data_IF_075716216323
#
_entry.id   IF_075716216323
#
_cell.length_a   1.000
_cell.length_b   1.000
_cell.length_c   1.000
_cell.angle_alpha   90.00
_cell.angle_beta   90.00
_cell.angle_gamma   90.00
#
_symmetry.space_group_name_H-M   'P 1'
#
loop_
_entity.id
_entity.type
_entity.pdbx_description
1 polymer ?
#
# COMPACT_ATOMS: atom_id res chain seq x y z
N UNK A 1 -21.60 20.09 6.99
CA UNK A 1 -20.80 19.08 6.94
C UNK A 1 -22.00 17.38 6.43
N UNK A 2 -20.45 16.87 5.94
CA UNK A 2 -20.46 15.93 4.61
C UNK A 2 -20.54 14.79 5.66
N UNK A 3 -20.83 14.13 6.32
CA UNK A 3 -21.63 12.91 6.81
C UNK A 3 -20.93 11.74 5.94
N UNK A 4 -19.42 10.58 5.84
CA UNK A 4 -19.06 9.95 5.13
C UNK A 4 -19.21 8.47 5.67
N UNK A 5 -20.89 8.79 5.27
CA UNK A 5 -21.22 6.92 6.36
C UNK A 5 -20.30 5.85 5.32
N UNK A 6 -19.45 5.47 5.98
CA UNK A 6 -18.45 4.24 5.51
C UNK A 6 -19.31 3.04 5.98
N UNK A 7 -20.56 2.19 5.27
CA UNK A 7 -20.87 1.22 6.06
C UNK A 7 -19.44 -0.06 5.90
N UNK A 8 -19.24 -0.24 7.33
CA UNK A 8 -18.32 -1.44 7.05
C UNK A 8 -19.73 -2.60 6.88
N UNK A 9 -19.21 -3.08 5.87
CA UNK A 9 -19.82 -4.51 5.14
C UNK A 9 -19.40 -5.79 5.73
N UNK A 10 -19.76 -6.22 7.13
CA UNK A 10 -19.82 -7.32 7.64
C UNK A 10 -19.75 -8.35 6.81
N UNK A 11 -18.63 -9.33 6.67
CA UNK A 11 -18.87 -10.11 5.44
C UNK A 11 -18.46 -10.49 4.00
N UNK A 12 -18.06 -9.14 3.24
CA UNK A 12 -17.27 -9.48 2.37
C UNK A 12 -16.14 -9.60 2.65
N UNK A 13 -15.76 -10.23 1.57
CA UNK A 13 -13.73 -10.76 1.69
C UNK A 13 -13.03 -9.98 1.06
N UNK A 14 -11.95 -9.46 2.26
CA UNK A 14 -10.85 -8.50 1.96
C UNK A 14 -9.63 -9.25 2.20
N UNK A 15 -8.34 -9.12 1.67
CA UNK A 15 -7.12 -8.75 2.05
C UNK A 15 -6.95 -8.99 3.59
N UNK A 16 -6.55 -9.31 4.00
CA UNK A 16 -5.69 -9.45 5.33
C UNK A 16 -4.67 -8.19 5.80
N UNK A 17 -4.66 -7.45 6.60
CA UNK A 17 -4.40 -6.65 7.01
C UNK A 17 -2.52 -6.50 7.02
N UNK A 18 -2.28 -7.06 7.26
CA UNK A 18 -0.57 -7.71 6.64
C UNK A 18 -0.47 -7.97 5.38
N UNK A 19 -1.27 -8.22 4.54
CA UNK A 19 -0.91 -8.63 3.04
C UNK A 19 -1.75 -6.67 2.37
N UNK A 20 -2.11 -6.17 2.55
CA UNK A 20 -2.76 -4.92 2.64
C UNK A 20 -1.21 -3.74 3.13
N UNK A 21 -0.81 -4.34 4.40
CA UNK A 21 0.20 -3.64 4.54
C UNK A 21 1.94 -3.94 3.58
N UNK A 22 2.17 -5.36 3.27
CA UNK A 22 2.77 -5.53 2.07
C UNK A 22 2.79 -5.19 0.79
N UNK A 23 1.40 -4.84 0.42
CA UNK A 23 1.12 -4.36 -0.85
C UNK A 23 1.45 -2.57 -0.62
N UNK A 24 0.83 -2.13 -0.12
CA UNK A 24 1.39 -0.45 0.08
C UNK A 24 2.71 -0.54 0.64
N UNK A 25 3.55 -0.92 1.00
CA UNK A 25 5.41 -1.10 0.73
C UNK A 25 5.43 -1.84 -0.33
N UNK A 26 5.11 -2.90 -1.31
CA UNK A 26 5.39 -3.11 -2.52
C UNK A 26 5.52 -1.74 -3.53
N UNK A 27 4.55 -1.38 -3.14
CA UNK A 27 3.71 -0.12 -4.49
C UNK A 27 4.78 0.97 -4.26
N UNK A 28 4.79 1.69 -2.71
CA UNK A 28 5.61 2.54 -2.23
C UNK A 28 6.95 2.65 -2.54
N UNK A 29 7.40 3.81 -3.09
CA UNK A 29 8.96 3.83 -3.62
C UNK A 29 10.34 4.31 -2.13
N UNK A 30 9.06 5.49 -1.44
CA UNK A 30 9.69 6.33 -0.64
C UNK A 30 8.73 6.38 0.51
N UNK A 31 9.29 6.51 1.96
CA UNK A 31 8.96 6.65 3.10
C UNK A 31 9.44 7.92 3.75
N UNK A 32 8.74 8.10 4.88
CA UNK A 32 9.67 8.95 5.98
C UNK A 32 9.98 8.10 7.33
N UNK A 33 11.02 7.92 7.09
CA UNK A 33 11.77 7.44 8.17
C UNK A 33 12.26 8.42 9.36
N UNK A 34 11.73 7.67 10.73
CA UNK A 34 12.13 8.30 12.21
C UNK A 34 12.75 8.12 12.83
N UNK A 35 13.84 8.52 13.31
CA UNK A 35 14.85 7.85 14.13
C UNK A 35 15.23 8.69 15.39
N UNK A 36 15.81 8.28 16.64
CA UNK A 36 16.14 8.97 17.62
C UNK A 36 17.51 10.12 17.21
N UNK A 37 16.94 11.38 17.97
CA UNK A 37 17.57 12.05 17.61
C UNK A 37 19.34 12.56 18.27
N UNK A 38 20.29 12.10 18.13
CA UNK A 38 21.58 12.16 18.78
C UNK A 38 21.70 13.37 19.40
N UNK A 39 21.65 14.66 18.03
CA UNK A 39 22.17 15.93 18.31
C UNK A 39 20.91 16.60 19.58
N UNK A 40 19.50 16.18 19.38
CA UNK A 40 18.31 16.99 20.45
C UNK A 40 17.78 15.25 21.46
N UNK A 41 18.59 14.86 22.06
CA UNK A 41 17.90 13.39 22.59
C UNK A 41 16.58 13.77 23.03
N UNK A 42 15.82 12.64 22.94
CA UNK A 42 14.42 12.84 23.07
C UNK A 42 13.55 13.13 21.99
N UNK A 43 14.08 14.12 21.26
CA UNK A 43 13.17 14.29 19.75
C UNK A 43 13.74 13.66 19.07
N UNK A 44 12.40 13.23 18.40
CA UNK A 44 12.28 11.93 16.91
C UNK A 44 12.84 13.29 15.36
N UNK A 45 13.58 12.42 14.80
CA UNK A 45 14.12 12.94 13.60
C UNK A 45 13.72 12.45 12.35
N UNK A 46 12.72 13.06 11.51
CA UNK A 46 12.08 12.38 10.41
C UNK A 46 13.21 12.70 8.97
N UNK A 47 13.35 11.65 8.11
CA UNK A 47 13.93 12.23 7.05
C UNK A 47 13.01 11.30 5.80
N UNK A 48 13.23 11.57 4.88
CA UNK A 48 12.81 11.29 3.62
C UNK A 48 13.99 10.10 2.69
N UNK A 49 13.11 9.06 2.75
CA UNK A 49 14.21 7.48 2.53
C UNK A 49 13.42 6.95 1.77
N UNK A 50 14.42 6.83 0.32
CA UNK A 50 14.01 5.27 -0.49
C UNK A 50 14.19 4.51 0.05
N UNK A 51 13.84 3.21 0.10
CA UNK A 51 13.90 1.72 0.14
C UNK A 51 13.87 0.61 -1.09
N UNK A 52 14.62 -0.40 -0.94
CA UNK A 52 14.46 -1.50 -1.31
C UNK A 52 13.46 -1.97 -0.85
N UNK A 53 13.12 -3.29 -1.05
CA UNK A 53 12.50 -4.67 -0.26
C UNK A 53 13.30 -5.94 -0.40
N UNK A 54 13.17 -7.10 0.76
CA UNK A 54 13.64 -8.16 0.53
C UNK A 54 12.75 -8.75 0.57
N UNK A 55 12.70 -10.04 0.36
CA UNK A 55 11.76 -11.26 0.13
C UNK A 55 10.36 -11.51 1.57
N UNK A 56 11.25 -10.86 2.86
CA UNK A 56 10.46 -10.77 4.24
C UNK A 56 9.84 -9.70 3.96
N UNK A 57 9.80 -8.70 3.13
CA UNK A 57 9.12 -7.19 3.19
C UNK A 57 9.83 -6.37 3.84
N UNK A 58 11.45 -6.42 4.46
CA UNK A 58 12.40 -5.94 4.91
C UNK A 58 12.74 -4.48 4.29
N UNK A 59 12.44 -3.21 5.15
CA UNK A 59 13.26 -2.21 4.08
C UNK A 59 14.49 -2.46 4.00
N UNK A 60 15.27 -2.34 2.75
CA UNK A 60 16.90 -1.77 2.61
C UNK A 60 16.89 -0.73 2.37
N UNK A 61 18.03 0.37 2.79
CA UNK A 61 18.23 1.29 2.58
C UNK A 61 19.81 1.20 2.55
N UNK A 62 20.35 2.74 1.06
CA UNK A 62 21.41 2.91 0.88
C UNK A 62 21.56 4.24 1.41
N UNK A 63 22.42 3.99 2.55
CA UNK A 63 22.85 5.48 3.31
C UNK A 63 23.83 6.00 3.85
N UNK A 64 24.56 7.11 3.67
CA UNK A 64 25.74 7.28 4.03
C UNK A 64 26.05 7.99 5.65
N UNK A 65 27.01 7.86 6.09
CA UNK A 65 27.64 7.98 7.31
C UNK A 65 27.72 9.31 7.37
N UNK A 66 27.42 10.42 6.69
CA UNK A 66 27.68 11.80 6.84
C UNK A 66 25.64 12.25 7.59
N UNK A 67 25.28 11.37 7.05
CA UNK A 67 23.52 11.59 7.11
C UNK A 67 23.33 11.84 8.65
N UNK A 68 22.68 12.89 8.93
CA UNK A 68 22.12 12.61 10.24
C UNK A 68 21.34 11.81 10.93
N UNK A 69 20.67 10.89 10.04
CA UNK A 69 19.51 9.36 10.45
C UNK A 69 20.28 8.69 10.59
N UNK A 70 21.50 8.30 9.85
CA UNK A 70 22.70 7.21 9.79
C UNK A 70 23.60 7.82 11.23
N UNK A 71 24.03 8.77 11.43
CA UNK A 71 24.06 8.90 12.91
C UNK A 71 23.28 8.81 14.09
N UNK A 72 22.31 9.00 13.77
CA UNK A 72 21.09 8.52 14.83
C UNK A 72 20.80 7.00 14.90
N UNK A 73 21.00 6.41 13.75
CA UNK A 73 21.00 4.70 13.58
C UNK A 73 21.94 4.13 14.23
N UNK A 74 23.25 4.66 14.33
CA UNK A 74 24.29 4.03 14.91
C UNK A 74 24.58 4.71 16.58
N UNK A 75 23.67 5.35 17.07
CA UNK A 75 23.73 6.08 18.13
C UNK A 75 22.45 4.88 18.94
N UNK A 76 21.27 4.76 18.17
CA UNK A 76 20.13 4.11 18.73
C UNK A 76 19.01 3.59 17.25
N UNK A 77 19.38 2.26 16.90
CA UNK A 77 19.04 1.20 15.76
C UNK A 77 17.06 1.38 15.96
N UNK A 78 16.74 2.18 17.07
CA UNK A 78 14.88 1.91 17.11
C UNK A 78 14.70 3.24 15.99
N UNK A 79 13.82 2.93 15.10
CA UNK A 79 12.95 3.60 14.43
C UNK A 79 11.78 3.31 13.61
N UNK A 80 10.75 4.38 12.63
CA UNK A 80 9.74 3.95 12.30
C UNK A 80 9.80 4.36 11.18
N UNK A 81 9.16 3.66 9.69
CA UNK A 81 9.22 4.00 8.57
C UNK A 81 7.64 4.12 8.23
N UNK A 82 7.08 5.76 7.76
CA UNK A 82 5.76 5.53 7.25
C UNK A 82 6.10 5.79 6.16
N UNK A 83 4.91 4.82 5.43
CA UNK A 83 4.78 4.52 3.95
C UNK A 83 3.14 4.96 3.90
N UNK A 84 2.98 6.33 2.86
CA UNK A 84 1.70 6.74 2.37
C UNK A 84 0.85 5.94 1.21
N UNK A 85 0.14 5.99 0.81
CA UNK A 85 -0.83 5.66 -0.49
C UNK A 85 -0.51 7.20 -1.56
N UNK A 86 0.07 7.22 -2.58
CA UNK A 86 0.09 7.99 -3.96
C UNK A 86 -1.16 8.20 -4.06
N UNK A 87 -1.65 9.70 -4.26
CA UNK A 87 -2.86 10.25 -5.29
C UNK A 87 -4.13 9.97 -4.52
N UNK A 88 -4.55 10.64 -3.07
CA UNK A 88 -5.54 10.31 -2.45
C UNK A 88 -7.09 11.30 -2.64
N UNK A 89 -6.77 11.63 -4.18
CA UNK A 89 -7.83 13.03 -4.71
C UNK A 89 -8.20 13.52 -3.65
N UNK A 90 -7.24 13.96 -2.84
CA UNK A 90 -7.25 15.05 -2.06
C UNK A 90 -7.29 14.76 -0.74
N UNK A 91 -7.52 13.78 -0.36
CA UNK A 91 -8.33 13.42 1.29
C UNK A 91 -7.03 12.54 1.72
N UNK A 92 -5.80 13.09 2.37
CA UNK A 92 -5.07 12.58 3.14
C UNK A 92 -5.43 11.70 4.36
N UNK A 93 -6.55 12.07 4.89
CA UNK A 93 -6.95 11.67 5.73
C UNK A 93 -7.66 9.93 5.17
N UNK A 94 -7.74 10.05 4.31
CA UNK A 94 -8.72 8.66 3.46
C UNK A 94 -7.88 7.82 2.71
N UNK A 95 -6.24 8.01 2.80
CA UNK A 95 -5.36 7.34 2.30
C UNK A 95 -4.92 6.36 2.97
N UNK A 96 -4.97 5.29 2.36
CA UNK A 96 -4.24 4.11 3.08
C UNK A 96 -2.55 4.61 3.87
N UNK A 97 -2.09 3.76 4.65
CA UNK A 97 -0.94 3.89 5.44
C UNK A 97 -0.28 3.09 6.05
N UNK A 98 1.04 2.75 6.50
CA UNK A 98 1.68 2.04 7.03
C UNK A 98 2.68 2.39 7.84
N UNK A 99 2.96 1.97 8.96
CA UNK A 99 4.17 2.61 9.62
C UNK A 99 4.78 1.31 10.17
N UNK A 100 5.76 1.14 9.38
CA UNK A 100 6.64 -0.16 10.28
C UNK A 100 7.65 0.59 11.28
N UNK A 101 7.67 -0.31 12.33
CA UNK A 101 8.55 0.08 13.45
C UNK A 101 9.42 -1.27 13.72
N UNK A 102 10.39 -1.01 14.06
CA UNK A 102 11.72 -2.12 14.13
C UNK A 102 13.35 -1.70 14.32
N UNK A 103 14.28 -2.15 14.70
CA UNK A 103 15.61 -1.93 14.15
C UNK A 103 16.22 -1.75 13.05
N UNK A 104 17.05 -0.80 12.45
CA UNK A 104 17.51 -0.50 11.67
C UNK A 104 19.53 -0.71 11.55
N UNK A 105 19.92 -1.29 11.35
CA UNK A 105 20.94 -2.25 11.54
C UNK A 105 21.79 -2.26 10.17
N UNK A 106 22.85 -2.42 10.24
CA UNK A 106 24.46 -2.61 8.48
C UNK A 106 24.06 -3.44 8.62
N UNK A 107 23.98 -4.26 6.95
CA UNK A 107 23.83 -5.41 6.12
C UNK A 107 25.20 -6.13 6.79
N UNK A 108 24.98 -7.50 7.35
CA UNK A 108 26.26 -8.27 6.96
C UNK A 108 26.89 -8.29 5.71
N UNK A 109 27.82 -8.25 5.59
CA UNK A 109 28.91 -8.43 4.26
C UNK A 109 28.56 -9.55 3.16
N UNK A 110 28.04 -10.19 3.59
CA UNK A 110 27.47 -11.38 3.06
C UNK A 110 25.73 -11.58 1.77
N UNK A 111 25.20 -10.42 3.05
CA UNK A 111 23.77 -9.92 2.46
C UNK A 111 24.31 -8.79 1.48
N UNK A 112 25.37 -7.66 1.28
CA UNK A 112 25.09 -6.88 0.35
C UNK A 112 24.91 -6.95 -1.05
N UNK A 113 26.09 -7.81 -1.71
CA UNK A 113 25.07 -8.17 -3.01
C UNK A 113 24.31 -8.07 -3.74
N UNK A 114 23.43 -8.94 -2.82
CA UNK A 114 21.72 -9.19 -3.25
C UNK A 114 21.13 -8.03 -2.81
N UNK A 115 20.88 -7.30 -1.46
CA UNK A 115 20.63 -6.25 -1.25
C UNK A 115 20.67 -4.98 -2.06
N UNK A 116 22.12 -4.90 -2.84
CA UNK A 116 22.40 -4.18 -3.77
C UNK A 116 22.02 -4.21 -5.01
N UNK A 117 21.23 -5.12 -5.54
CA UNK A 117 20.85 -6.07 -6.67
C UNK A 117 19.27 -5.41 -6.87
N UNK A 118 18.70 -5.67 -5.51
CA UNK A 118 17.32 -5.52 -5.36
C UNK A 118 17.09 -3.69 -5.09
N UNK A 119 17.83 -3.31 -4.73
CA UNK A 119 17.80 -1.91 -4.60
C UNK A 119 17.93 -1.02 -5.58
N UNK A 120 19.43 -1.20 -6.59
CA UNK A 120 18.96 -0.99 -8.01
C UNK A 120 18.22 -1.22 -8.78
N UNK A 121 17.65 -2.31 -8.69
CA UNK A 121 16.41 -2.19 -9.65
C UNK A 121 15.11 -1.52 -9.39
N UNK A 122 15.23 -0.98 -8.06
CA UNK A 122 14.20 0.13 -8.06
C UNK A 122 14.53 1.33 -8.04
N UNK A 123 15.71 1.81 -8.36
CA UNK A 123 16.82 3.18 -7.86
C UNK A 123 17.58 3.11 -9.32
N UNK A 124 17.76 2.87 -10.63
CA UNK A 124 18.78 2.59 -11.05
C UNK A 124 20.43 4.04 -11.52
N UNK A 125 19.80 5.28 -10.28
CA UNK A 125 20.37 6.48 -10.62
C UNK A 125 21.61 6.33 -9.63
N UNK A 126 20.98 4.88 -8.62
CA UNK A 126 21.83 5.01 -7.05
C UNK A 126 23.13 4.48 -7.34
N UNK A 127 23.33 3.85 -8.40
CA UNK A 127 24.93 3.34 -9.39
C UNK A 127 25.79 4.31 -9.47
N UNK A 128 25.30 5.73 -9.59
CA UNK A 128 26.14 7.00 -9.41
C UNK A 128 27.11 6.78 -7.86
N UNK A 129 26.16 6.68 -7.01
CA UNK A 129 27.10 6.43 -5.46
C UNK A 129 26.91 5.21 -4.81
N UNK A 130 26.83 4.24 -5.38
CA UNK A 130 26.67 2.94 -4.23
C UNK A 130 27.71 2.45 -3.95
N UNK A 131 28.87 2.73 -4.51
CA UNK A 131 29.65 2.09 -4.52
C UNK A 131 30.91 3.44 -3.98
N UNK A 132 30.42 4.78 -3.54
CA UNK A 132 31.25 5.48 -2.49
C UNK A 132 31.52 5.02 -1.04
N UNK A 133 32.53 5.28 -0.73
CA UNK A 133 33.06 4.47 0.80
C UNK A 133 31.85 5.10 1.93
N UNK A 134 31.67 6.19 1.67
CA UNK A 134 30.79 6.49 2.97
C UNK A 134 29.10 6.07 2.29
N UNK A 135 28.95 5.48 1.71
CA UNK A 135 27.83 4.73 1.60
C UNK A 135 27.71 2.94 1.77
N UNK A 136 26.48 2.68 3.09
CA UNK A 136 26.69 1.21 2.93
C UNK A 136 24.85 1.06 3.01
N UNK A 137 24.64 -0.18 2.59
CA UNK A 137 23.55 -0.81 3.34
C UNK A 137 23.18 -1.50 4.57
N UNK A 138 21.67 -0.85 5.05
CA UNK A 138 21.43 -1.05 6.07
C UNK A 138 19.13 -1.64 5.99
N UNK A 139 19.03 -2.67 7.04
CA UNK A 139 18.03 -3.19 6.55
C UNK A 139 17.05 -2.70 8.04
N UNK A 140 16.14 -2.79 7.73
CA UNK A 140 15.21 -2.92 9.29
C UNK A 140 14.77 -4.07 9.48
N UNK A 141 15.06 -4.67 10.27
CA UNK A 141 14.47 -5.75 11.28
C UNK A 141 13.09 -5.46 12.42
N UNK A 142 11.72 -5.77 11.01
CA UNK A 142 10.57 -5.20 11.49
C UNK A 142 9.94 -5.81 13.02
N UNK A 143 9.70 -5.01 13.79
CA UNK A 143 9.00 -5.10 15.16
C UNK A 143 7.66 -5.59 15.11
N UNK A 144 7.14 -4.21 15.04
CA UNK A 144 5.82 -4.60 14.53
C UNK A 144 5.19 -3.35 13.35
N UNK A 145 4.08 -3.83 12.85
CA UNK A 145 3.40 -2.66 11.88
C UNK A 145 2.09 -2.36 12.25
N UNK A 146 2.05 -0.90 11.95
CA UNK A 146 0.46 -0.42 12.41
C UNK A 146 -0.05 -0.13 10.96
N UNK A 147 -0.78 -0.60 10.36
CA UNK A 147 -1.86 -0.23 9.15
C UNK A 147 -2.96 0.43 9.65
N UNK A 148 -3.39 1.63 8.47
CA UNK A 148 -4.67 2.09 8.14
C UNK A 148 -4.89 2.73 7.02
N UNK A 149 -6.19 2.18 6.46
CA UNK A 149 -6.90 1.50 5.72
C UNK A 149 -8.09 2.83 5.30
N UNK A 150 -7.63 3.99 6.36
CA UNK A 150 -8.67 4.95 6.17
C UNK A 150 -9.24 5.00 7.31
N UNK A 151 -10.50 6.12 7.19
CA UNK A 151 -11.22 6.36 8.47
C UNK A 151 -11.67 5.04 9.48
N UNK A 152 -11.51 4.90 10.17
CA UNK A 152 -12.09 3.79 11.13
C UNK A 152 -11.50 2.51 10.96
N UNK A 153 -10.62 2.33 10.07
CA UNK A 153 -9.66 1.12 9.23
C UNK A 153 -8.97 0.95 9.60
N UNK A 154 -8.25 0.46 11.02
CA UNK A 154 -6.32 0.29 11.49
C UNK A 154 -6.20 -1.15 12.50
N UNK A 155 -5.43 -1.43 12.14
CA UNK A 155 -4.79 -2.36 13.32
C UNK A 155 -3.72 -2.46 13.09
N UNK A 156 -3.00 -3.08 14.20
CA UNK A 156 -1.73 -3.30 14.80
C UNK A 156 -1.57 -4.84 13.77
N UNK A 157 -0.69 -5.17 13.38
CA UNK A 157 -0.24 -6.52 12.61
C UNK A 157 1.12 -6.87 12.89
N UNK A 158 1.40 -8.09 13.83
CA UNK A 158 2.65 -8.52 13.91
C UNK A 158 3.77 -8.73 13.33
N UNK A 159 5.02 -8.92 13.25
CA UNK A 159 6.05 -8.70 12.33
C UNK A 159 6.00 -10.48 11.90
N UNK A 160 5.65 -11.17 12.49
CA UNK A 160 5.51 -12.89 12.02
C UNK A 160 3.88 -12.89 11.10
N UNK A 161 2.99 -12.11 11.07
CA UNK A 161 1.89 -11.78 10.25
C UNK A 161 2.78 -11.44 8.71
N UNK A 162 2.97 -9.54 8.97
CA UNK A 162 3.90 -9.35 8.18
C UNK A 162 4.87 -10.16 7.32
N UNK A 163 5.66 -10.58 7.80
CA UNK A 163 6.51 -11.68 7.17
C UNK A 163 6.11 -12.60 6.15
N UNK A 164 5.25 -13.41 6.70
CA UNK A 164 4.78 -14.62 6.08
C UNK A 164 3.19 -14.14 5.03
N UNK A 165 2.93 -12.66 4.70
CA UNK A 165 2.12 -12.18 4.13
C UNK A 165 3.16 -11.94 2.10
N UNK A 166 2.39 -11.83 1.56
CA UNK A 166 2.87 -11.49 0.04
C UNK A 166 1.98 -10.60 -0.26
N UNK A 167 2.81 -9.24 -1.08
CA UNK A 167 1.94 -8.38 -2.03
C UNK A 167 0.33 -9.15 -2.96
N UNK A 168 -0.47 -8.15 -2.95
CA UNK A 168 -1.61 -8.68 -3.75
C UNK A 168 -1.24 -8.83 -5.06
N UNK A 169 -1.04 -10.07 -5.91
CA UNK A 169 -0.66 -10.44 -7.35
C UNK A 169 -1.33 -9.41 -8.40
N UNK A 170 -2.24 -8.87 -8.04
CA UNK A 170 -2.13 -7.56 -8.50
C UNK A 170 -1.83 -6.15 -8.70
N UNK A 171 -0.73 -5.75 -7.62
CA UNK A 171 -0.31 -4.99 -7.43
C UNK A 171 0.00 -3.98 -8.20
N UNK A 172 0.95 -4.28 -9.46
CA UNK A 172 1.60 -4.11 -10.52
C UNK A 172 0.80 -3.66 -11.16
N UNK A 173 -0.40 -4.24 -11.34
CA UNK A 173 -1.29 -3.59 -12.55
C UNK A 173 -2.97 -2.96 -11.82
N UNK A 174 -2.86 -2.61 -10.58
CA UNK A 174 -3.84 -1.81 -9.38
C UNK A 174 -4.42 -0.26 -10.58
N UNK A 175 -2.96 -0.19 -10.75
CA UNK A 175 -3.73 1.76 -11.03
C UNK A 175 -4.23 1.46 -12.86
N UNK A 176 -3.64 0.76 -13.62
CA UNK A 176 -4.25 0.38 -14.80
C UNK A 176 -5.54 -0.03 -14.85
N UNK A 177 -5.69 -0.89 -13.98
CA UNK A 177 -7.15 -1.43 -13.60
C UNK A 177 -8.44 -0.65 -13.46
N UNK A 178 -7.91 0.06 -12.50
CA UNK A 178 -8.30 1.43 -12.24
C UNK A 178 -8.69 2.52 -12.93
N UNK A 179 -7.76 3.13 -13.14
CA UNK A 179 -8.13 4.17 -14.82
C UNK A 179 -8.92 3.36 -15.85
N UNK A 180 -8.43 2.34 -16.35
CA UNK A 180 -9.23 1.73 -17.63
C UNK A 180 -10.74 1.60 -17.19
N UNK A 181 -11.22 0.67 -15.78
CA UNK A 181 -12.51 0.73 -15.95
C UNK A 181 -13.22 2.43 -15.56
N UNK A 182 -12.59 3.46 -14.67
CA UNK A 182 -13.32 4.56 -14.63
C UNK A 182 -13.27 5.45 -15.80
N UNK A 183 -12.28 5.48 -17.01
CA UNK A 183 -12.52 5.93 -17.92
C UNK A 183 -13.49 5.11 -19.42
N UNK A 184 -13.25 4.04 -19.53
CA UNK A 184 -13.78 3.76 -20.71
C UNK A 184 -15.31 2.61 -20.19
N UNK A 185 -15.17 2.09 -19.03
CA UNK A 185 -16.81 1.38 -18.19
C UNK A 185 -17.68 2.12 -17.26
N UNK A 186 -17.84 3.28 -17.70
CA UNK A 186 -18.86 4.24 -16.62
C UNK A 186 -19.98 3.61 -16.54
N UNK A 187 -20.89 3.11 -17.12
CA UNK A 187 -22.05 2.49 -17.67
C UNK A 187 -22.06 0.79 -16.66
N UNK A 188 -20.86 0.26 -17.06
CA UNK A 188 -20.67 -0.90 -16.21
C UNK A 188 -20.59 -1.03 -14.71
N UNK A 189 -19.86 0.22 -14.41
CA UNK A 189 -19.60 0.61 -12.83
C UNK A 189 -20.77 0.94 -12.18
N UNK A 190 -22.13 1.64 -12.92
CA UNK A 190 -23.34 1.58 -12.51
C UNK A 190 -24.36 0.60 -12.20
N UNK A 191 -23.94 -0.32 -13.02
CA UNK A 191 -25.06 -1.86 -13.61
C UNK A 191 -24.33 -2.44 -11.83
N UNK A 192 -22.99 -2.22 -11.65
CA UNK A 192 -22.10 -3.23 -10.49
C UNK A 192 -22.65 -2.45 -9.61
N UNK A 193 -22.75 -1.18 -9.14
CA UNK A 193 -23.42 -0.53 -7.70
C UNK A 193 -24.38 -0.96 -7.49
N UNK A 194 -25.57 -0.66 -8.61
CA UNK A 194 -26.84 -1.16 -8.19
C UNK A 194 -27.13 -2.09 -8.23
N UNK A 195 -26.37 -3.65 -8.49
CA UNK A 195 -26.50 -4.99 -8.24
C UNK A 195 -26.11 -5.59 -6.97
N UNK A 196 -24.67 -5.21 -7.17
CA UNK A 196 -23.86 -5.84 -5.93
C UNK A 196 -23.81 -4.99 -4.75
N UNK A 197 -23.95 -3.67 -4.62
CA UNK A 197 -23.38 -2.50 -3.55
C UNK A 197 -25.28 -1.86 -3.52
N UNK A 198 -26.16 -2.53 -4.07
CA UNK A 198 -27.61 -2.10 -3.44
C UNK A 198 -27.84 -0.76 -3.67
N UNK A 199 -26.83 0.11 -4.68
CA UNK A 199 -26.46 1.41 -4.36
C UNK A 199 -27.70 2.09 -5.97
N UNK A 200 -28.43 2.77 -6.42
CA UNK A 200 -28.58 3.80 -6.96
C UNK A 200 -27.58 4.89 -7.36
N UNK A 201 -26.73 5.31 -8.34
CA UNK A 201 -25.73 6.07 -8.03
C UNK A 201 -25.89 6.64 -9.49
N UNK A 202 -25.80 7.99 -9.64
CA UNK A 202 -25.47 9.13 -10.72
C UNK A 202 -24.10 9.07 -11.06
N UNK A 203 -23.26 8.81 -10.41
CA UNK A 203 -21.60 8.17 -11.26
C UNK A 203 -21.22 6.93 -10.16
N UNK A 204 -20.24 6.47 -10.25
CA UNK A 204 -19.19 5.19 -9.52
C UNK A 204 -18.21 5.22 -10.12
N UNK A 205 -17.44 5.22 -9.92
CA UNK A 205 -15.90 4.94 -9.50
C UNK A 205 -15.31 3.64 -8.98
N UNK A 206 -14.29 3.01 -9.51
CA UNK A 206 -13.52 2.41 -8.60
C UNK A 206 -11.84 3.13 -7.72
N UNK A 207 -12.09 3.20 -6.39
CA UNK A 207 -11.20 3.65 -5.73
C UNK A 207 -9.66 2.78 -5.33
N UNK A 208 -10.22 1.43 -5.15
CA UNK A 208 -8.83 0.61 -5.08
C UNK A 208 -9.30 -0.86 -5.63
N UNK A 209 -8.67 -1.77 -5.83
CA UNK A 209 -9.05 -2.65 -6.37
C UNK A 209 -7.93 -3.77 -5.56
N UNK A 210 -8.44 -5.49 -5.50
CA UNK A 210 -7.33 -6.55 -4.96
C UNK A 210 -7.99 -7.59 -5.40
N UNK A 211 -6.96 -8.63 -5.06
CA UNK A 211 -7.69 -10.26 -5.82
C UNK A 211 -8.97 -10.43 -5.49
N UNK A 212 -9.17 -9.94 -4.42
CA UNK A 212 -11.01 -10.29 -4.20
C UNK A 212 -11.64 -9.58 -4.16
N UNK A 213 -11.83 -8.48 -4.57
CA UNK A 213 -12.75 -7.29 -5.35
C UNK A 213 -12.29 -5.84 -5.38
N UNK A 214 -13.23 -5.06 -5.87
CA UNK A 214 -13.08 -3.40 -5.37
C UNK A 214 -13.62 -2.61 -4.47
N UNK A 215 -12.89 -1.56 -3.88
CA UNK A 215 -13.75 -0.24 -3.65
C UNK A 215 -14.50 0.13 -4.55
N UNK A 216 -15.46 0.15 -4.46
CA UNK A 216 -16.08 1.47 -5.14
C UNK A 216 -16.62 3.31 -4.80
N UNK A 217 -16.29 4.15 -5.03
CA UNK A 217 -17.30 5.08 -4.82
C UNK A 217 -17.88 6.13 -5.41
N UNK A 218 -19.42 5.98 -4.61
CA UNK A 218 -20.77 6.57 -5.66
C UNK A 218 -20.91 7.25 -5.16
N UNK A 219 -21.84 8.40 -6.57
CA UNK A 219 -22.22 9.95 -5.84
C UNK A 219 -23.56 9.22 -6.05
N UNK A 220 -24.40 9.24 -4.99
CA UNK A 220 -26.25 9.49 -4.95
C UNK A 220 -26.79 10.49 -4.92
N UNK A 221 -28.16 10.60 -4.67
CA UNK A 221 -29.09 11.51 -4.28
C UNK A 221 -28.71 12.39 -2.79
N UNK A 222 -28.29 11.57 -2.07
CA UNK A 222 -28.04 11.63 -0.75
C UNK A 222 -26.86 12.05 -0.14
N UNK A 223 -25.57 12.33 -1.22
CA UNK A 223 -24.38 12.41 -1.24
C UNK A 223 -23.48 11.19 -1.88
N UNK A 224 -22.52 11.27 -1.07
CA UNK A 224 -21.53 10.23 -1.94
C UNK A 224 -21.18 8.76 -0.78
N UNK A 225 -21.38 7.47 -0.98
CA UNK A 225 -21.39 6.11 -0.72
C UNK A 225 -20.11 5.85 -1.00
N UNK A 226 -19.11 4.87 -0.38
CA UNK A 226 -18.43 4.13 -0.48
C UNK A 226 -19.16 2.28 -0.37
N UNK A 227 -18.68 1.74 -0.84
CA UNK A 227 -18.83 0.06 -0.54
C UNK A 227 -17.78 -0.80 -1.30
N UNK A 228 -17.74 -1.93 -0.53
CA UNK A 228 -16.93 -2.69 -0.86
C UNK A 228 -17.31 -4.21 -1.68
N UNK A 229 -17.25 -4.50 -2.78
CA UNK A 229 -17.79 -4.99 -3.89
C UNK A 229 -17.01 -6.89 -4.42
N UNK A 230 -17.70 -7.90 -3.45
CA UNK A 230 -16.83 -9.22 -3.73
C UNK A 230 -16.52 -9.66 -5.23
N UNK A 231 -15.29 -9.17 -5.90
CA UNK A 231 -15.53 -10.71 -6.89
C UNK A 231 -16.13 -12.19 -6.79
N UNK A 232 -16.76 -12.25 -7.93
CA UNK A 232 -17.55 -13.56 -8.24
C UNK A 232 -16.38 -15.00 -7.19
N UNK A 233 -15.04 -15.07 -7.76
CA UNK A 233 -13.98 -15.35 -7.43
C UNK A 233 -12.20 -14.92 -6.89
N UNK A 234 -11.98 -15.20 -6.16
CA UNK A 234 -10.60 -14.63 -6.25
C UNK A 234 -9.63 -14.94 -7.88
N UNK A 235 -8.39 -13.79 -8.56
CA UNK A 235 -8.44 -13.25 -9.38
C UNK A 235 -6.66 -13.32 -9.01
N UNK A 236 -5.87 -13.89 -9.53
CA UNK A 236 -4.35 -13.88 -9.85
C UNK A 236 -3.61 -12.60 -10.44
N UNK A 237 -4.77 -12.00 -11.87
CA UNK A 237 -3.92 -11.25 -12.78
C UNK A 237 -5.00 -10.41 -13.13
N UNK A 238 -4.58 -9.78 -14.17
CA UNK A 238 -5.48 -8.58 -14.93
C UNK A 238 -6.06 -9.17 -16.24
N UNK A 239 -5.73 -10.34 -16.58
CA UNK A 239 -6.96 -11.46 -17.41
C UNK A 239 -8.17 -11.85 -16.65
N UNK A 240 -7.45 -12.04 -15.68
CA UNK A 240 -8.68 -12.75 -14.45
C UNK A 240 -9.70 -11.77 -14.29
N UNK A 241 -9.07 -10.84 -13.87
CA UNK A 241 -10.26 -9.74 -13.23
C UNK A 241 -10.86 -9.39 -14.35
N UNK A 242 -10.37 -9.37 -15.65
CA UNK A 242 -11.06 -8.41 -16.77
C UNK A 242 -12.25 -9.84 -16.80
N UNK A 243 -12.09 -11.03 -16.73
CA UNK A 243 -12.86 -12.04 -17.15
C UNK A 243 -14.03 -11.92 -15.96
N UNK A 244 -13.75 -11.98 -15.04
CA UNK A 244 -14.62 -11.53 -13.60
C UNK A 244 -15.52 -10.34 -14.13
N UNK A 245 -15.09 -9.69 -14.44
CA UNK A 245 -15.46 -8.33 -14.08
C UNK A 245 -16.68 -8.24 -15.46
N UNK A 246 -16.39 -8.80 -16.53
CA UNK A 246 -17.99 -8.81 -17.69
C UNK A 246 -18.38 -10.02 -17.35
N UNK A 247 -17.93 -10.80 -16.30
CA UNK A 247 -19.01 -12.03 -15.57
C UNK A 247 -20.32 -11.03 -14.67
N UNK A 248 -19.57 -10.88 -14.05
CA UNK A 248 -20.29 -10.05 -13.40
C UNK A 248 -21.37 -8.66 -13.68
N UNK A 249 -20.83 -7.91 -14.69
CA UNK A 249 -21.89 -7.60 -15.92
C UNK A 249 -22.72 -7.79 -16.42
N UNK A 250 -22.33 -8.71 -17.09
CA UNK A 250 -23.57 -9.95 -17.45
C UNK A 250 -24.71 -10.07 -16.29
N UNK A 251 -24.32 -10.44 -15.45
CA UNK A 251 -25.16 -10.93 -14.10
C UNK A 251 -26.05 -10.11 -13.75
N UNK A 252 -25.27 -8.52 -14.29
CA UNK A 252 -26.13 -7.10 -13.53
C UNK A 252 -27.33 -6.82 -14.62
N UNK A 253 -27.09 -7.34 -16.01
CA UNK A 253 -28.18 -7.23 -16.75
C UNK A 253 -29.23 -8.37 -17.10
N UNK A 254 -28.70 -9.33 -16.69
CA UNK A 254 -30.06 -10.06 -17.07
C UNK A 254 -30.74 -10.24 -15.82
N UNK A 255 -30.59 -9.79 -15.15
CA UNK A 255 -32.19 -9.75 -13.78
C UNK A 255 -32.04 -8.04 -13.58
N UNK A 256 -32.41 -7.71 -14.97
CA UNK A 256 -33.07 -6.45 -15.39
C UNK A 256 -33.59 -6.16 -16.03
N UNK A 257 -33.89 -7.46 -16.43
CA UNK A 257 -34.91 -7.77 -17.10
C UNK A 257 -36.31 -8.30 -16.54
#
# INVERSE_FOLDING_TARGET
MIVVGFTVSCGVPEPAFAERGRTLMYLGRIGSLSTLSRKQPGFPFGSVMPYGLDDHGRPIFLISTMAMHTQNLQADAGASLLVTQDDTGGDPLGASRVTLVGNVLPLPESEVAEARELYLAGYVNSKYWVDFEDFSFYRMDVVDVYYVGGFGVMRWVSASEYDRSQPDPLADSMAEIIQHMNTDHKDALLLLAKKFARTESQEATITAVDRLGFHGRMKTRDGIRGARIAFLREVNNPTETRKVLVEMVQQARSQAE
#
